data_IF_181929701911
#
_entry.id   IF_181929701911
#
_cell.length_a   1.000
_cell.length_b   1.000
_cell.length_c   1.000
_cell.angle_alpha   90.00
_cell.angle_beta   90.00
_cell.angle_gamma   90.00
#
_symmetry.space_group_name_H-M   'P 1'
#
loop_
_entity.id
_entity.type
_entity.pdbx_description
1 polymer ?
#
# COMPACT_ATOMS: atom_id res chain seq x y z
N UNK A 1 11.69 38.41 -58.50
CA UNK A 1 13.13 37.20 -58.56
C UNK A 1 13.51 36.98 -56.75
N UNK A 2 13.35 36.17 -56.26
CA UNK A 2 13.18 35.10 -56.38
C UNK A 2 12.32 34.02 -55.23
N UNK A 3 11.59 33.30 -55.21
CA UNK A 3 10.74 32.18 -54.38
C UNK A 3 11.34 30.79 -54.34
N UNK A 4 11.90 30.49 -53.47
CA UNK A 4 12.30 29.38 -53.57
C UNK A 4 12.24 28.91 -51.79
N UNK A 5 11.57 27.88 -51.70
CA UNK A 5 11.28 26.16 -51.26
C UNK A 5 12.12 26.21 -50.15
N UNK A 6 10.87 25.94 -49.06
CA UNK A 6 10.89 25.26 -47.77
C UNK A 6 9.80 24.05 -48.25
N UNK A 7 9.97 23.26 -49.28
CA UNK A 7 9.42 22.00 -49.48
C UNK A 7 9.62 20.41 -48.25
N UNK A 8 9.19 20.09 -47.36
CA UNK A 8 9.02 18.69 -46.99
C UNK A 8 10.06 17.88 -45.89
N UNK A 9 10.21 18.57 -44.95
CA UNK A 9 10.47 17.27 -43.85
C UNK A 9 9.72 16.82 -43.20
N UNK A 10 9.68 14.81 -43.86
CA UNK A 10 9.03 14.30 -42.72
C UNK A 10 8.63 14.77 -41.33
N UNK A 11 7.76 14.66 -40.80
CA UNK A 11 7.23 14.60 -39.64
C UNK A 11 7.79 13.23 -38.54
N UNK A 12 8.88 13.04 -38.31
CA UNK A 12 9.31 11.89 -37.61
C UNK A 12 8.65 11.54 -36.04
N UNK A 13 8.00 11.14 -35.41
CA UNK A 13 7.53 11.05 -34.35
C UNK A 13 9.22 10.24 -33.43
N UNK A 14 9.17 11.26 -32.31
CA UNK A 14 9.84 10.30 -31.37
C UNK A 14 9.57 9.16 -31.01
N UNK A 15 10.64 8.49 -31.66
CA UNK A 15 10.85 6.73 -31.17
C UNK A 15 11.29 6.79 -29.82
N UNK A 16 9.65 6.12 -28.97
CA UNK A 16 9.56 5.92 -28.21
C UNK A 16 10.71 5.42 -27.17
N UNK A 17 11.44 6.62 -26.57
CA UNK A 17 12.65 6.03 -25.38
C UNK A 17 11.80 5.86 -23.96
N UNK A 18 11.71 4.86 -24.05
CA UNK A 18 11.43 4.48 -22.56
C UNK A 18 12.59 5.21 -21.34
N UNK A 19 12.11 6.40 -21.21
CA UNK A 19 13.10 7.20 -19.92
C UNK A 19 13.42 6.04 -18.88
N UNK A 20 14.11 6.06 -18.71
CA UNK A 20 14.92 5.07 -17.36
C UNK A 20 14.79 6.16 -15.94
N UNK A 21 14.71 7.47 -16.31
CA UNK A 21 14.15 8.19 -14.55
C UNK A 21 12.37 8.69 -14.83
N UNK A 22 11.75 7.74 -15.29
CA UNK A 22 10.36 7.69 -15.15
C UNK A 22 9.93 6.16 -14.60
N UNK A 23 10.62 5.21 -14.26
CA UNK A 23 10.57 4.47 -13.33
C UNK A 23 10.28 4.23 -11.74
N UNK A 24 9.26 4.22 -11.17
CA UNK A 24 9.44 4.48 -9.74
C UNK A 24 10.21 2.98 -9.52
N UNK A 25 11.06 3.09 -7.98
CA UNK A 25 11.65 1.91 -7.68
C UNK A 25 10.96 1.21 -6.85
N UNK A 26 9.86 1.58 -6.48
CA UNK A 26 8.84 0.95 -6.30
C UNK A 26 8.19 0.35 -7.32
N UNK A 27 7.76 -1.49 -7.92
CA UNK A 27 6.77 -1.56 -8.26
C UNK A 27 5.66 -1.46 -7.68
N UNK A 28 4.35 -1.20 -7.44
CA UNK A 28 3.34 -1.00 -6.44
C UNK A 28 2.65 -2.07 -7.29
N UNK A 29 2.58 -3.32 -6.75
CA UNK A 29 1.64 -4.26 -7.24
C UNK A 29 0.24 -3.76 -6.69
N UNK A 30 -0.46 -3.22 -6.71
CA UNK A 30 -1.87 -2.95 -6.19
C UNK A 30 -2.67 -4.23 -5.92
N UNK A 31 -3.24 -4.79 -4.71
CA UNK A 31 -3.44 -6.00 -4.52
C UNK A 31 -4.98 -5.61 -3.52
N UNK A 32 -6.08 -5.78 -3.71
CA UNK A 32 -7.13 -5.31 -3.06
C UNK A 32 -7.86 -6.98 -3.21
N UNK A 33 -8.93 -6.88 -1.33
CA UNK A 33 -9.29 -8.02 -0.78
C UNK A 33 -10.56 -7.68 -0.38
N UNK A 34 -11.83 -8.79 -0.68
CA UNK A 34 -12.85 -8.72 -0.37
C UNK A 34 -13.20 -9.77 0.45
N UNK A 35 -14.31 -9.66 1.79
CA UNK A 35 -14.98 -10.65 2.52
C UNK A 35 -16.00 -10.63 2.24
N UNK A 36 -16.31 -11.49 0.98
CA UNK A 36 -18.06 -12.31 1.56
C UNK A 36 -17.41 -13.81 0.81
N UNK A 37 -17.45 -14.70 1.68
CA UNK A 37 -17.84 -15.50 1.74
C UNK A 37 -19.70 -15.56 1.82
N UNK A 38 -20.40 -16.66 1.43
CA UNK A 38 -21.86 -16.59 1.47
C UNK A 38 -22.22 -17.07 2.92
N UNK A 39 -23.43 -16.46 3.58
CA UNK A 39 -23.86 -16.47 4.66
C UNK A 39 -23.95 -17.74 5.55
N UNK A 40 -23.52 -19.26 4.81
CA UNK A 40 -22.95 -20.40 5.40
C UNK A 40 -21.84 -21.20 5.49
N UNK A 41 -20.42 -20.47 4.26
CA UNK A 41 -19.10 -21.10 4.17
C UNK A 41 -18.43 -21.04 5.66
N UNK A 42 -18.43 -22.02 5.87
CA UNK A 42 -17.25 -22.53 6.91
C UNK A 42 -15.61 -21.71 6.77
N UNK A 43 -16.02 -20.45 7.07
CA UNK A 43 -14.16 -20.24 7.03
C UNK A 43 -13.41 -20.40 5.67
N UNK A 44 -13.78 -20.41 4.40
CA UNK A 44 -13.02 -20.67 3.21
C UNK A 44 -13.23 -19.11 2.24
N UNK A 45 -12.38 -18.71 2.07
CA UNK A 45 -11.93 -17.77 0.77
C UNK A 45 -11.96 -16.47 1.19
N UNK A 46 -10.88 -15.76 1.12
CA UNK A 46 -10.36 -14.54 1.20
C UNK A 46 -9.85 -14.64 -0.37
N UNK A 47 -11.02 -13.44 -0.91
CA UNK A 47 -10.86 -13.57 -2.56
C UNK A 47 -9.86 -11.81 -2.50
N UNK A 48 -8.45 -12.41 -3.43
CA UNK A 48 -8.00 -11.23 -3.79
C UNK A 48 -8.34 -11.12 -5.32
N UNK A 49 -8.08 -9.84 -5.45
CA UNK A 49 -8.63 -8.84 -6.98
C UNK A 49 -7.60 -8.10 -7.04
N UNK A 50 -6.59 -8.09 -8.05
CA UNK A 50 -5.57 -7.55 -8.17
C UNK A 50 -6.28 -6.19 -9.91
N UNK A 51 -6.73 -4.73 -8.64
CA UNK A 51 -6.75 -3.66 -9.49
C UNK A 51 -5.92 -3.12 -10.59
N UNK A 52 -4.58 -3.49 -10.65
CA UNK A 52 -3.69 -2.68 -11.57
C UNK A 52 -2.20 -2.95 -10.58
N UNK A 53 -1.46 -3.66 -12.01
CA UNK A 53 0.49 -3.33 -11.41
C UNK A 53 0.78 -2.00 -11.93
N UNK A 54 1.52 -0.80 -11.31
CA UNK A 54 2.28 -0.33 -11.63
C UNK A 54 3.79 -0.25 -11.68
N UNK A 55 4.50 0.60 -12.49
CA UNK A 55 5.73 1.07 -12.75
C UNK A 55 6.40 2.28 -12.60
N UNK A 56 5.36 2.90 -13.32
CA UNK A 56 5.22 4.63 -13.29
C UNK A 56 4.25 5.30 -12.56
N UNK A 57 4.57 6.38 -12.38
CA UNK A 57 4.12 7.45 -11.75
C UNK A 57 2.56 7.29 -12.47
N UNK A 58 2.11 7.94 -13.23
CA UNK A 58 1.59 8.14 -14.29
C UNK A 58 0.47 6.57 -14.01
N UNK A 59 0.80 5.38 -14.56
CA UNK A 59 -0.10 4.44 -13.96
C UNK A 59 -0.60 3.97 -12.89
N UNK A 60 0.07 4.41 -11.92
CA UNK A 60 -0.04 4.66 -10.31
C UNK A 60 -1.48 5.29 -10.52
N UNK A 61 -1.21 7.07 -11.22
CA UNK A 61 -2.10 7.94 -10.95
C UNK A 61 -3.62 7.33 -11.69
N UNK A 62 -3.61 6.50 -12.22
CA UNK A 62 -4.61 6.19 -13.53
C UNK A 62 -5.55 5.06 -12.78
N UNK A 63 -4.53 4.05 -11.98
CA UNK A 63 -5.50 3.32 -11.33
C UNK A 63 -5.98 3.51 -9.88
N UNK A 64 -5.06 4.49 -9.60
CA UNK A 64 -5.60 4.97 -8.17
C UNK A 64 -7.10 6.20 -8.03
N UNK A 65 -7.41 6.72 -9.95
CA UNK A 65 -8.24 7.19 -9.91
C UNK A 65 -9.41 6.61 -10.48
N UNK A 66 -9.29 5.32 -10.62
CA UNK A 66 -10.41 4.56 -11.19
C UNK A 66 -10.96 3.96 -10.37
N UNK A 67 -9.90 3.45 -9.32
CA UNK A 67 -10.52 2.45 -7.85
C UNK A 67 -11.22 3.58 -6.80
N UNK A 68 -12.57 2.61 -6.38
CA UNK A 68 -13.70 3.10 -5.03
C UNK A 68 -12.66 3.71 -4.25
N UNK A 69 -13.31 4.70 -3.64
CA UNK A 69 -12.42 5.18 -2.48
C UNK A 69 -12.57 4.43 -1.43
N UNK A 70 -11.30 3.70 -0.20
CA UNK A 70 -11.72 3.61 0.76
C UNK A 70 -13.18 3.47 1.46
N UNK A 71 -13.86 4.96 1.79
CA UNK A 71 -15.34 5.35 2.28
C UNK A 71 -16.26 4.16 1.66
N UNK A 72 -16.23 3.94 0.75
CA UNK A 72 -17.28 3.29 -0.35
C UNK A 72 -16.53 1.69 -0.16
N UNK A 73 -15.62 1.31 0.69
CA UNK A 73 -15.92 -0.14 0.96
C UNK A 73 -16.76 -0.83 1.85
N UNK A 74 -17.11 -2.03 1.78
CA UNK A 74 -17.68 -2.80 2.96
C UNK A 74 -16.90 -2.65 3.75
N UNK A 75 -16.91 -2.84 5.45
CA UNK A 75 -16.20 -2.85 6.67
C UNK A 75 -15.58 -3.47 6.79
N UNK A 76 -16.05 -5.27 6.48
CA UNK A 76 -15.08 -6.24 5.80
C UNK A 76 -14.25 -6.24 5.17
N UNK A 77 -13.67 -5.22 3.89
CA UNK A 77 -12.72 -4.91 3.32
C UNK A 77 -11.50 -3.98 3.24
N UNK A 78 -10.34 -4.56 2.56
CA UNK A 78 -9.45 -3.93 2.60
C UNK A 78 -8.62 -3.72 1.43
N UNK A 79 -7.96 -2.20 1.33
CA UNK A 79 -6.76 -1.81 0.36
C UNK A 79 -5.72 -2.02 0.61
N UNK A 80 -5.01 -2.82 -0.39
CA UNK A 80 -3.40 -2.78 -0.33
C UNK A 80 -2.53 -1.88 -1.13
N UNK A 81 -1.24 -2.04 -0.80
CA UNK A 81 -0.39 -1.44 -1.60
C UNK A 81 0.70 -2.24 -1.81
N UNK A 82 1.23 -3.05 -2.38
CA UNK A 82 2.58 -4.19 -1.97
C UNK A 82 3.26 -4.05 -2.69
N UNK A 83 4.86 -4.39 -2.63
CA UNK A 83 5.90 -4.19 -3.74
C UNK A 83 5.58 -5.59 -4.10
N UNK A 84 5.72 -5.32 -5.51
CA UNK A 84 6.15 -7.06 -5.89
C UNK A 84 7.17 -7.50 -5.92
N UNK A 85 7.47 -8.74 -5.55
CA UNK A 85 6.38 -9.92 -5.92
C UNK A 85 5.21 -9.94 -4.64
N UNK A 86 5.37 -9.39 -3.40
CA UNK A 86 4.35 -9.36 -2.35
C UNK A 86 3.18 -9.30 -2.79
N UNK A 87 2.46 -10.24 -2.33
CA UNK A 87 1.20 -10.34 -2.01
C UNK A 87 0.28 -10.07 -0.77
N UNK A 88 -1.15 -9.32 -0.61
CA UNK A 88 -1.40 -9.35 0.88
C UNK A 88 -1.59 -10.98 1.68
N UNK A 89 -0.83 -11.78 1.85
CA UNK A 89 -1.30 -13.14 2.20
C UNK A 89 -0.15 -13.93 2.90
N UNK A 90 -0.59 -12.99 4.30
CA UNK A 90 0.09 -13.19 5.09
C UNK A 90 0.72 -14.60 5.63
N UNK A 91 -0.49 -15.75 5.41
CA UNK A 91 0.07 -16.87 5.42
C UNK A 91 1.20 -17.50 4.72
N UNK A 92 1.80 -16.88 3.94
CA UNK A 92 2.49 -17.92 3.15
C UNK A 92 3.88 -17.14 3.45
N UNK A 93 4.43 -18.39 2.91
CA UNK A 93 5.97 -19.00 4.09
C UNK A 93 6.64 -17.01 3.98
N UNK A 94 6.81 -17.21 2.68
CA UNK A 94 7.44 -15.69 2.65
C UNK A 94 7.69 -14.61 3.38
N UNK A 95 6.11 -14.66 4.14
CA UNK A 95 5.86 -13.38 5.25
C UNK A 95 6.58 -14.10 6.28
N UNK A 96 6.76 -15.35 6.66
CA UNK A 96 6.91 -16.06 8.29
C UNK A 96 7.63 -15.05 8.88
N UNK A 97 9.14 -14.47 8.63
CA UNK A 97 10.04 -13.62 9.37
C UNK A 97 9.49 -12.57 9.34
N UNK A 98 8.54 -11.63 9.00
CA UNK A 98 8.28 -10.23 9.46
C UNK A 98 6.77 -10.32 9.98
N UNK A 99 5.96 -9.30 9.60
CA UNK A 99 4.54 -8.75 10.36
C UNK A 99 4.26 -7.96 9.89
N UNK A 100 3.56 -7.06 10.34
CA UNK A 100 2.75 -5.72 10.43
C UNK A 100 2.50 -4.86 11.36
N UNK A 101 2.91 -3.93 11.60
CA UNK A 101 2.49 -2.74 12.28
C UNK A 101 1.09 -2.65 12.09
N UNK A 102 -0.20 -2.57 13.06
CA UNK A 102 -1.88 -2.15 13.00
C UNK A 102 -2.26 -1.19 13.84
N UNK A 103 -2.36 0.34 13.02
CA UNK A 103 -2.42 1.08 13.99
C UNK A 103 -4.14 1.83 13.40
N UNK A 104 -5.07 1.87 14.85
CA UNK A 104 -6.29 2.00 14.66
C UNK A 104 -6.51 3.79 15.00
N UNK A 105 -7.21 4.53 13.78
CA UNK A 105 -7.59 5.78 14.33
C UNK A 105 -8.98 5.65 14.18
N UNK A 106 -9.60 6.68 15.64
CA UNK A 106 -11.09 6.55 16.08
C UNK A 106 -12.21 7.58 14.68
N UNK A 107 -11.29 7.70 14.19
CA UNK A 107 -12.72 8.16 13.09
C UNK A 107 -12.54 7.78 11.30
N UNK A 108 -13.93 6.58 11.51
CA UNK A 108 -14.04 6.01 9.97
C UNK A 108 -14.17 7.23 8.74
N UNK A 109 -14.44 8.52 9.24
CA UNK A 109 -14.37 9.45 7.84
C UNK A 109 -12.82 9.72 7.33
N UNK A 110 -11.53 9.52 8.38
CA UNK A 110 -10.31 9.57 7.89
C UNK A 110 -9.74 8.65 7.03
N UNK A 111 -10.98 7.80 6.25
CA UNK A 111 -10.50 6.59 5.68
C UNK A 111 -9.37 7.09 4.11
N UNK A 112 -10.28 7.77 3.32
CA UNK A 112 -9.41 8.03 2.00
C UNK A 112 -8.48 9.16 2.58
N UNK A 113 -8.47 10.31 3.25
CA UNK A 113 -7.31 10.96 3.88
C UNK A 113 -5.96 9.83 3.80
N UNK A 114 -6.15 9.07 5.00
CA UNK A 114 -4.95 8.24 5.57
C UNK A 114 -5.11 7.15 4.38
N UNK A 115 -5.76 6.88 3.76
CA UNK A 115 -5.33 6.27 2.57
C UNK A 115 -4.42 6.45 1.47
N UNK A 116 -4.93 8.23 0.87
CA UNK A 116 -4.54 8.69 0.29
C UNK A 116 -3.03 8.90 0.74
N UNK A 117 -2.81 9.73 1.84
CA UNK A 117 -1.37 9.91 2.43
C UNK A 117 -0.20 8.86 2.28
N UNK A 118 -0.84 7.22 2.44
CA UNK A 118 -0.01 5.99 2.18
C UNK A 118 0.63 5.74 1.09
N UNK A 119 -0.87 5.72 0.87
CA UNK A 119 0.00 5.67 -1.00
C UNK A 119 0.91 6.62 -1.67
N UNK A 120 0.66 7.98 -1.86
CA UNK A 120 1.06 8.88 -1.94
C UNK A 120 2.71 8.45 -1.25
N UNK A 121 3.14 8.32 -0.33
CA UNK A 121 4.13 7.98 0.57
C UNK A 121 4.69 7.20 -0.21
N UNK A 122 4.12 5.61 -0.49
CA UNK A 122 4.78 4.60 -0.74
C UNK A 122 5.36 4.81 -2.11
N UNK A 123 4.56 5.64 -2.96
CA UNK A 123 5.00 5.87 -4.58
C UNK A 123 6.00 6.66 -4.05
N UNK A 124 6.10 7.49 -3.49
CA UNK A 124 7.49 8.48 -3.16
C UNK A 124 8.48 8.05 -2.38
N UNK A 125 8.48 6.81 -1.98
CA UNK A 125 9.61 5.90 -1.34
C UNK A 125 9.72 6.57 -0.10
N UNK A 126 8.60 7.14 0.75
CA UNK A 126 8.64 7.94 1.96
C UNK A 126 9.13 6.98 3.19
N UNK A 127 8.27 5.61 2.99
CA UNK A 127 7.82 4.54 3.91
C UNK A 127 9.08 3.76 4.24
N UNK A 128 9.94 3.48 3.44
CA UNK A 128 11.15 3.25 3.79
C UNK A 128 12.51 3.70 5.07
N UNK A 129 11.73 4.91 5.06
CA UNK A 129 12.31 5.48 6.62
C UNK A 129 11.35 5.36 7.42
N UNK A 130 10.63 4.51 7.93
CA UNK A 130 9.81 4.18 8.39
C UNK A 130 10.56 2.95 10.00
N UNK A 131 11.40 2.20 8.70
CA UNK A 131 12.40 1.26 9.51
C UNK A 131 14.07 1.74 9.33
N UNK A 132 14.59 0.85 9.63
CA UNK A 132 15.93 0.88 9.43
C UNK A 132 16.57 -0.07 8.38
N UNK A 133 18.03 0.42 7.77
CA UNK A 133 18.17 -0.26 6.76
C UNK A 133 17.95 -1.82 6.95
N UNK A 134 17.79 -2.34 8.01
CA UNK A 134 17.70 -3.69 7.94
C UNK A 134 16.94 -4.06 7.50
N UNK A 135 15.54 -3.67 7.54
CA UNK A 135 13.90 -3.87 7.21
C UNK A 135 13.66 -3.39 5.88
N UNK A 136 12.32 -3.70 5.52
CA UNK A 136 11.68 -3.25 4.19
C UNK A 136 10.50 -3.17 4.59
N UNK A 137 9.58 -2.08 4.19
CA UNK A 137 8.28 -2.03 3.92
C UNK A 137 7.90 -3.16 2.59
N UNK A 138 7.21 -4.15 2.84
CA UNK A 138 6.57 -5.14 2.14
C UNK A 138 5.25 -4.57 0.84
N UNK A 139 4.60 -3.71 1.77
CA UNK A 139 3.09 -2.84 1.74
C UNK A 139 2.45 -2.45 2.63
N UNK A 140 1.41 -1.77 2.40
CA UNK A 140 0.78 -0.66 3.34
C UNK A 140 -0.67 -1.32 2.85
N UNK A 141 -1.90 -1.09 3.77
CA UNK A 141 -3.22 -1.08 3.83
C UNK A 141 -3.83 -0.36 4.58
N UNK A 142 -5.08 0.01 4.20
CA UNK A 142 -6.01 0.51 4.85
C UNK A 142 -7.30 -0.06 4.93
N UNK A 143 -7.99 -0.42 6.24
CA UNK A 143 -9.25 -0.88 6.24
C UNK A 143 -10.33 -0.43 6.84
N UNK A 144 -11.60 0.74 6.54
CA UNK A 144 -12.36 0.51 7.32
C UNK A 144 -13.18 -0.51 8.27
N UNK A 145 -13.59 -0.02 9.22
CA UNK A 145 -14.38 -0.32 10.32
C UNK A 145 -15.78 0.62 10.47
N UNK A 146 -16.44 0.25 11.33
CA UNK A 146 -17.49 0.78 11.72
C UNK A 146 -17.41 2.24 12.42
N UNK A 147 -16.43 2.04 12.84
CA UNK A 147 -16.04 3.01 13.83
C UNK A 147 -14.93 3.18 13.94
N UNK A 148 -13.88 3.33 13.00
CA UNK A 148 -12.67 3.35 13.07
C UNK A 148 -12.04 2.80 11.65
N UNK A 149 -10.35 3.89 11.41
CA UNK A 149 -9.80 2.81 10.18
C UNK A 149 -8.47 2.10 10.70
N UNK A 150 -8.12 1.15 10.31
CA UNK A 150 -7.12 0.58 10.72
C UNK A 150 -6.10 0.93 9.59
N UNK A 151 -5.11 1.24 10.02
CA UNK A 151 -3.56 1.26 8.67
C UNK A 151 -2.68 0.07 9.39
N UNK A 152 -2.68 -0.77 8.41
CA UNK A 152 -1.34 -1.56 8.05
C UNK A 152 0.17 -1.33 7.75
N UNK A 153 0.70 -1.40 8.48
CA UNK A 153 2.44 -1.41 7.58
C UNK A 153 3.19 -2.88 7.77
N UNK A 154 3.44 -3.35 6.22
CA UNK A 154 4.05 -4.71 6.60
C UNK A 154 5.75 -4.40 6.35
N UNK A 155 6.05 -5.19 7.30
CA UNK A 155 7.85 -5.38 7.04
C UNK A 155 8.34 -6.72 6.65
N UNK A 156 9.32 -6.91 5.80
CA UNK A 156 10.05 -8.16 5.56
C UNK A 156 10.84 -8.74 6.86
N UNK A 157 11.12 -8.60 7.87
CA UNK A 157 11.51 -8.79 9.37
C UNK A 157 10.80 -8.26 10.37
N UNK A 158 11.30 -8.74 11.55
CA UNK A 158 11.19 -8.19 12.92
C UNK A 158 12.85 -7.92 13.35
N UNK A 159 13.49 -6.90 12.67
CA UNK A 159 14.82 -6.29 13.30
C UNK A 159 14.85 -5.05 14.11
N UNK A 160 13.39 -4.94 14.54
CA UNK A 160 13.57 -3.79 15.63
C UNK A 160 12.95 -4.50 16.59
N UNK A 161 12.63 -3.34 17.47
CA UNK A 161 11.94 -3.34 18.70
C UNK A 161 10.46 -3.22 18.76
N UNK A 162 9.67 -4.23 18.78
CA UNK A 162 8.13 -4.45 18.23
C UNK A 162 7.89 -3.64 19.05
N UNK A 163 8.36 -3.64 20.67
CA UNK A 163 7.40 -2.58 21.74
C UNK A 163 7.45 -1.02 21.65
N UNK A 164 7.95 -0.67 20.74
CA UNK A 164 8.31 0.85 20.89
C UNK A 164 6.80 1.90 19.88
N UNK A 165 5.82 1.00 19.87
CA UNK A 165 4.39 1.39 19.31
C UNK A 165 4.43 2.81 19.42
N UNK A 166 4.50 2.94 20.14
CA UNK A 166 4.09 4.89 20.76
C UNK A 166 5.24 5.70 19.34
N UNK A 167 6.76 5.33 20.13
CA UNK A 167 7.62 5.55 18.99
C UNK A 167 7.11 5.84 17.09
N UNK A 168 7.11 4.67 17.17
CA UNK A 168 6.46 4.27 15.91
C UNK A 168 5.34 4.80 14.77
N UNK A 169 4.41 5.24 16.32
CA UNK A 169 3.04 5.96 16.00
C UNK A 169 3.68 7.87 15.54
N UNK A 170 4.29 7.52 16.65
CA UNK A 170 4.84 9.30 16.52
C UNK A 170 5.44 9.71 14.93
N UNK A 171 6.59 8.89 14.78
CA UNK A 171 7.45 8.88 13.60
C UNK A 171 6.20 8.76 12.00
N UNK A 172 5.35 7.64 12.66
CA UNK A 172 4.35 7.78 11.28
C UNK A 172 3.82 9.19 10.92
N UNK A 173 2.81 9.97 12.17
CA UNK A 173 2.17 10.39 12.60
C UNK A 173 3.41 11.82 11.63
N UNK A 174 4.66 11.98 12.01
CA UNK A 174 5.63 12.69 11.25
C UNK A 174 5.84 12.87 10.14
N UNK A 175 6.41 11.58 9.79
CA UNK A 175 6.17 11.30 8.27
C UNK A 175 5.31 11.38 7.02
N UNK A 176 4.66 10.92 7.70
CA UNK A 176 3.54 10.30 6.56
C UNK A 176 2.43 11.44 6.71
N UNK A 177 1.85 11.87 7.58
CA UNK A 177 0.54 12.93 7.69
C UNK A 177 0.83 14.06 7.60
N UNK A 178 0.61 14.92 6.93
CA UNK A 178 0.98 16.45 7.31
C UNK A 178 0.03 17.04 8.24
N UNK A 179 -1.26 16.64 8.48
CA UNK A 179 -1.89 16.64 9.24
C UNK A 179 -1.90 15.29 10.16
N UNK A 180 -1.38 15.27 11.40
CA UNK A 180 -1.39 14.29 12.62
C UNK A 180 -2.53 13.79 12.99
N UNK A 181 -2.42 12.45 13.78
CA UNK A 181 -3.95 12.15 13.73
C UNK A 181 -3.77 11.21 15.14
N UNK A 182 -4.64 10.54 15.71
CA UNK A 182 -4.75 10.34 17.34
C UNK A 182 -4.93 8.78 16.93
N UNK A 183 -3.55 7.62 17.43
CA UNK A 183 -4.37 6.21 17.03
C UNK A 183 -4.86 5.75 18.35
N UNK A 184 -5.80 5.29 18.63
CA UNK A 184 -6.38 4.70 19.66
C UNK A 184 -5.86 3.43 20.04
N UNK A 185 -5.39 2.74 19.07
CA UNK A 185 -4.31 1.62 19.38
C UNK A 185 -3.26 1.05 18.65
N UNK A 186 -2.05 1.01 18.59
CA UNK A 186 -1.01 0.62 17.75
C UNK A 186 0.08 -0.28 18.71
N UNK A 187 -0.11 -1.72 17.75
CA UNK A 187 0.73 -2.72 17.61
C UNK A 187 1.27 -3.67 16.85
N UNK A 188 2.15 -4.20 16.78
CA UNK A 188 2.73 -5.36 16.26
C UNK A 188 2.11 -6.41 15.66
N UNK A 189 2.17 -7.39 14.94
CA UNK A 189 1.51 -8.35 14.74
C UNK A 189 2.94 -9.17 13.82
N UNK A 190 3.45 -10.10 14.82
CA UNK A 190 4.06 -11.12 14.08
C UNK A 190 3.45 -11.87 13.37
N UNK A 191 3.96 -12.21 12.03
CA UNK A 191 3.06 -13.44 11.22
C UNK A 191 3.21 -14.72 11.40
N UNK A 192 4.45 -14.76 12.14
CA UNK A 192 5.02 -16.63 12.87
C UNK A 192 3.67 -16.48 13.81
N UNK A 193 3.74 -15.73 14.81
CA UNK A 193 2.82 -16.01 16.02
C UNK A 193 1.57 -15.54 15.50
N UNK A 194 0.82 -15.45 14.89
CA UNK A 194 -0.56 -15.54 14.13
C UNK A 194 -0.84 -16.70 13.86
N UNK A 195 0.24 -17.30 12.52
CA UNK A 195 0.05 -18.87 12.34
C UNK A 195 -0.01 -19.82 13.55
N UNK A 196 1.13 -19.91 14.23
CA UNK A 196 1.03 -20.55 15.70
C UNK A 196 -0.11 -20.71 16.38
N UNK A 197 -1.12 -19.14 16.53
CA UNK A 197 -2.07 -18.86 17.33
C UNK A 197 -3.47 -19.57 16.41
N UNK A 198 -3.44 -20.04 15.73
CA UNK A 198 -4.77 -20.22 14.67
C UNK A 198 -4.51 -21.81 14.42
N UNK A 199 -3.54 -21.79 14.79
CA UNK A 199 -3.29 -23.66 14.51
C UNK A 199 -3.94 -24.60 16.03
N UNK A 200 -3.85 -23.63 17.04
CA UNK A 200 -4.36 -24.88 18.00
C UNK A 200 -6.18 -24.54 18.14
#
# INVERSE_FOLDING_TARGET
MQIHLLQHLPWNPPKNRQNPRKRIPFIPAGYFIDQRGRPNAKHEGHQIRCLGKCSTVEEFWKVFKETEKPSELQFTEAFYLMREPCDPQWEKPEYSNGGRWRLRHGDVRSADYLWCELAMSAVGEKLGQLVDSRNSILGVGVSPRPTSVVVEIWTASLDFDADKTIEFAERFNSLILPHPVSFKTVYYESFAEVRKKGAK
#
